data_IF_692527115747
#
_entry.id   IF_692527115747
#
_cell.length_a   1.000
_cell.length_b   1.000
_cell.length_c   1.000
_cell.angle_alpha   90.00
_cell.angle_beta   90.00
_cell.angle_gamma   90.00
#
_symmetry.space_group_name_H-M   'P 1'
#
loop_
_entity.id
_entity.type
_entity.pdbx_description
1 polymer ?
#
# COMPACT_ATOMS: atom_id res chain seq x y z
N UNK A 1 13.30 -0.08 15.36
CA UNK A 1 13.16 0.33 14.01
C UNK A 1 12.47 1.89 13.76
N UNK A 2 12.30 2.36 12.86
CA UNK A 2 12.13 3.46 12.37
C UNK A 2 10.77 4.28 12.87
N UNK A 3 10.66 4.95 12.79
CA UNK A 3 9.10 5.75 13.49
C UNK A 3 8.88 6.16 12.06
N UNK A 4 7.06 5.57 12.27
CA UNK A 4 6.52 6.11 10.92
C UNK A 4 5.16 6.83 11.24
N UNK A 5 4.54 7.98 10.26
CA UNK A 5 3.19 8.15 10.54
C UNK A 5 2.10 8.21 9.68
N UNK A 6 1.05 7.47 9.90
CA UNK A 6 0.08 8.24 8.79
C UNK A 6 -1.00 9.24 9.25
N UNK A 7 -0.39 10.30 8.65
CA UNK A 7 -1.84 11.47 8.25
C UNK A 7 -2.98 11.47 7.54
N UNK A 8 -4.08 11.83 7.91
CA UNK A 8 -5.22 12.18 7.28
C UNK A 8 -5.87 13.15 6.93
N UNK A 9 -6.16 13.90 5.91
CA UNK A 9 -6.64 15.30 5.64
C UNK A 9 -7.60 16.26 7.07
N UNK A 10 -8.25 14.99 7.27
CA UNK A 10 -8.90 15.44 8.36
C UNK A 10 -8.45 15.88 9.47
N UNK A 11 -7.02 15.73 9.68
CA UNK A 11 -5.70 15.86 11.20
C UNK A 11 -5.85 14.71 12.22
N UNK A 12 -6.52 13.72 11.54
CA UNK A 12 -6.37 12.51 12.29
C UNK A 12 -5.37 11.62 12.01
N UNK A 13 -4.43 11.20 13.06
CA UNK A 13 -2.67 10.56 12.50
C UNK A 13 -2.86 8.96 13.66
N UNK A 14 -2.03 8.31 12.98
CA UNK A 14 -1.23 7.15 13.71
C UNK A 14 -0.22 6.92 13.29
N UNK A 15 0.53 6.65 14.44
CA UNK A 15 2.02 6.87 14.71
C UNK A 15 2.25 5.01 14.82
N UNK A 16 2.97 4.24 13.95
CA UNK A 16 3.71 2.88 13.62
C UNK A 16 5.12 2.70 13.47
N UNK A 17 5.47 2.21 13.21
CA UNK A 17 6.93 1.53 12.98
C UNK A 17 7.01 1.30 11.38
N UNK A 18 8.26 2.03 10.41
CA UNK A 18 8.30 1.67 9.29
C UNK A 18 8.76 0.39 8.88
N UNK A 19 8.25 -0.02 7.67
CA UNK A 19 8.99 -0.98 6.89
C UNK A 19 8.58 -0.68 5.42
N UNK A 20 9.34 -1.67 4.63
CA UNK A 20 9.33 -1.45 3.01
C UNK A 20 10.24 -0.25 2.86
N UNK A 21 10.46 0.25 1.90
CA UNK A 21 10.76 1.61 1.21
C UNK A 21 10.92 3.00 2.45
N UNK A 22 11.56 3.60 2.58
CA UNK A 22 11.79 4.91 3.49
C UNK A 22 11.42 5.97 2.44
N UNK A 23 11.20 6.88 3.26
CA UNK A 23 10.82 8.02 2.48
C UNK A 23 8.79 8.47 3.12
N UNK A 24 8.44 9.55 2.24
CA UNK A 24 7.25 10.09 2.50
C UNK A 24 6.43 10.04 1.21
N UNK A 25 5.20 9.52 1.24
CA UNK A 25 3.83 9.24 0.37
C UNK A 25 3.00 9.48 0.46
N UNK A 26 2.04 10.36 -0.42
CA UNK A 26 1.22 10.75 -0.61
C UNK A 26 -0.13 9.65 -1.27
N UNK A 27 -1.57 9.74 -0.96
CA UNK A 27 -2.22 9.19 -1.78
C UNK A 27 -3.75 9.24 -1.12
N UNK A 28 -4.79 8.63 -2.09
CA UNK A 28 -6.00 8.42 -1.13
C UNK A 28 -5.90 6.89 -0.05
N UNK A 29 -6.11 7.09 1.19
CA UNK A 29 -6.64 6.05 1.61
C UNK A 29 -7.67 5.42 1.85
N UNK A 30 -7.40 3.57 1.38
CA UNK A 30 -8.68 2.86 1.66
C UNK A 30 -8.24 1.56 2.51
N UNK A 31 -9.28 0.57 2.51
CA UNK A 31 -8.77 -0.35 3.41
C UNK A 31 -9.84 -1.58 2.79
N UNK A 32 -8.85 -2.89 2.94
CA UNK A 32 -9.27 -3.91 2.01
C UNK A 32 -9.47 -5.36 3.16
N UNK A 33 -10.62 -5.83 3.54
CA UNK A 33 -10.92 -6.47 4.68
C UNK A 33 -10.54 -8.14 4.26
N UNK A 34 -9.71 -8.60 2.85
CA UNK A 34 -8.94 -9.79 2.77
C UNK A 34 -8.22 -10.04 4.00
N UNK A 35 -8.43 -11.60 4.06
CA UNK A 35 -7.19 -11.64 5.29
C UNK A 35 -6.16 -12.83 4.46
N UNK A 36 -6.39 -12.56 2.88
CA UNK A 36 -5.34 -13.46 2.48
C UNK A 36 -5.20 -12.68 1.15
N UNK A 37 -4.10 -13.07 0.35
CA UNK A 37 -4.10 -12.18 -0.47
C UNK A 37 -3.18 -10.94 -0.80
N UNK A 38 -2.17 -10.47 -0.01
CA UNK A 38 -2.22 -9.19 0.05
C UNK A 38 -1.19 -8.79 -1.10
N UNK A 39 -0.48 -10.22 -1.74
CA UNK A 39 0.41 -9.51 -2.88
C UNK A 39 -0.43 -9.39 -4.02
N UNK A 40 -1.41 -9.93 -4.20
CA UNK A 40 -2.46 -9.98 -5.57
C UNK A 40 -2.88 -8.10 -5.05
N UNK A 41 -3.22 -7.71 -3.58
CA UNK A 41 -3.43 -6.43 -3.77
C UNK A 41 -2.63 -5.29 -3.56
N UNK A 42 -1.35 -5.50 -3.62
CA UNK A 42 -0.21 -4.67 -3.88
C UNK A 42 -0.05 -4.65 -5.35
N UNK A 43 -0.69 -5.72 -6.29
CA UNK A 43 -0.11 -5.59 -7.77
C UNK A 43 -1.52 -5.59 -8.42
N UNK A 44 -2.64 -5.12 -7.60
CA UNK A 44 -4.15 -4.77 -8.41
C UNK A 44 -3.88 -3.18 -8.96
N UNK A 45 -4.00 -3.18 -10.21
CA UNK A 45 -3.82 -1.76 -11.33
C UNK A 45 -4.88 -0.89 -10.12
N UNK A 46 -5.62 -1.41 -9.99
CA UNK A 46 -7.42 -0.19 -9.67
C UNK A 46 -7.01 0.54 -7.79
N UNK A 47 -5.58 -0.64 -7.43
CA UNK A 47 -5.19 0.72 -6.20
C UNK A 47 -3.92 1.56 -6.56
N UNK A 48 -3.74 2.07 -7.82
CA UNK A 48 -3.06 2.73 -8.28
C UNK A 48 -3.51 4.72 -7.75
N UNK A 49 -2.33 5.00 -6.93
CA UNK A 49 -2.73 6.54 -6.40
C UNK A 49 -2.95 5.76 -5.20
N UNK A 50 -2.91 4.69 -4.12
CA UNK A 50 -3.83 4.79 -2.80
C UNK A 50 -3.00 4.37 -2.16
N UNK A 51 -3.19 4.29 -0.68
CA UNK A 51 -2.26 4.10 0.31
C UNK A 51 -3.50 2.68 0.45
N UNK A 52 -3.10 1.53 1.02
CA UNK A 52 -4.21 0.59 1.61
C UNK A 52 -3.29 0.27 2.92
N UNK A 53 -4.75 0.16 3.28
CA UNK A 53 -4.94 -0.26 4.83
C UNK A 53 -5.45 -1.78 4.82
N UNK A 54 -4.53 -2.71 5.29
CA UNK A 54 -5.30 -4.37 5.74
C UNK A 54 -5.91 -4.34 7.26
N UNK A 55 -7.25 -4.98 7.01
CA UNK A 55 -8.33 -4.81 8.36
C UNK A 55 -7.33 -6.25 8.99
N UNK A 56 -6.72 -7.31 8.46
CA UNK A 56 -6.14 -8.95 8.89
C UNK A 56 -5.05 -7.81 9.20
N UNK A 57 -5.33 -8.47 10.68
CA UNK A 57 -3.53 -7.81 11.74
C UNK A 57 -2.37 -7.99 10.93
N UNK A 58 -2.39 -9.68 11.33
CA UNK A 58 -1.13 -10.78 10.87
C UNK A 58 -0.93 -10.47 9.22
N UNK A 59 0.27 -9.59 8.50
CA UNK A 59 0.34 -9.51 7.01
C UNK A 59 1.85 -10.07 6.84
N UNK A 60 2.18 -10.78 6.00
CA UNK A 60 3.34 -11.03 5.29
C UNK A 60 4.10 -12.45 5.77
N UNK A 61 2.91 -13.51 6.38
CA UNK A 61 3.21 -14.71 6.99
C UNK A 61 3.46 -15.23 5.76
N UNK A 62 2.71 -15.28 4.39
CA UNK A 62 3.51 -16.34 3.39
C UNK A 62 4.73 -15.51 2.29
N UNK A 63 4.61 -14.58 2.81
CA UNK A 63 5.90 -13.85 2.12
C UNK A 63 5.59 -14.14 0.98
N UNK A 64 6.47 -13.41 -0.43
CA UNK A 64 6.06 -13.16 -1.84
C UNK A 64 6.62 -14.02 -3.08
N UNK A 65 6.14 -14.00 -4.53
CA UNK A 65 6.36 -15.45 -5.05
C UNK A 65 5.92 -14.34 -6.57
N UNK A 66 6.38 -14.58 -7.58
CA UNK A 66 6.00 -14.23 -8.76
C UNK A 66 4.80 -14.24 -9.54
N UNK A 67 4.32 -15.81 -8.58
CA UNK A 67 3.10 -16.18 -9.29
C UNK A 67 1.99 -15.57 -8.84
N UNK A 68 1.96 -15.21 -7.85
CA UNK A 68 0.57 -14.13 -6.89
C UNK A 68 0.84 -12.42 -7.57
N UNK A 69 1.39 -12.34 -8.47
CA UNK A 69 1.70 -10.64 -9.39
C UNK A 69 0.21 -10.97 -10.06
N UNK A 70 -0.89 -9.93 -9.96
CA UNK A 70 -2.00 -9.64 -10.73
C UNK A 70 -1.56 -8.43 -11.83
N UNK A 71 -0.24 -8.17 -12.11
CA UNK A 71 0.66 -7.02 -12.93
C UNK A 71 1.76 -7.16 -12.97
N UNK A 72 2.43 -6.57 -14.04
CA UNK A 72 3.86 -6.61 -13.91
C UNK A 72 4.63 -5.65 -12.68
N UNK A 73 3.68 -5.08 -11.90
CA UNK A 73 4.48 -4.29 -10.68
C UNK A 73 3.24 -4.12 -9.58
N UNK A 74 4.04 -3.40 -8.10
CA UNK A 74 2.84 -3.43 -7.05
C UNK A 74 2.51 -1.57 -8.23
N UNK A 75 0.99 -1.35 -7.32
CA UNK A 75 0.54 -0.18 -7.77
C UNK A 75 0.23 0.86 -6.66
N UNK A 76 0.50 0.23 -5.45
CA UNK A 76 0.27 1.21 -4.14
C UNK A 76 0.96 2.00 -4.30
N UNK A 77 0.52 3.15 -3.72
CA UNK A 77 1.26 4.02 -3.15
C UNK A 77 1.97 3.98 -1.86
N UNK A 78 1.18 2.83 -0.54
CA UNK A 78 2.05 2.85 0.53
C UNK A 78 0.73 1.67 0.92
N UNK A 79 1.45 0.95 1.70
CA UNK A 79 0.67 0.27 2.97
C UNK A 79 0.55 0.44 4.46
N UNK A 80 -0.41 -0.26 4.71
CA UNK A 80 -0.77 0.13 6.17
C UNK A 80 -0.68 -1.34 6.85
N UNK A 81 -0.76 -1.74 7.83
CA UNK A 81 -1.13 -3.02 8.69
C UNK A 81 -1.00 -3.08 10.16
N UNK A 82 -1.46 -3.69 10.83
CA UNK A 82 -1.47 -3.85 11.76
C UNK A 82 0.31 -4.54 12.61
N UNK A 83 0.25 -5.55 12.52
CA UNK A 83 1.69 -6.44 12.00
C UNK A 83 2.28 -6.72 11.56
N UNK A 84 3.44 -6.78 11.01
CA UNK A 84 4.34 -7.74 9.88
C UNK A 84 4.92 -8.62 10.75
N UNK A 85 4.51 -9.79 9.78
CA UNK A 85 5.34 -10.75 10.06
C UNK A 85 6.62 -11.00 10.69
N UNK A 86 7.45 -11.62 11.21
CA UNK A 86 8.86 -11.71 11.64
C UNK A 86 9.17 -12.45 10.99
N UNK A 87 8.80 -13.78 10.33
CA UNK A 87 8.97 -15.08 10.00
C UNK A 87 7.93 -14.94 8.38
N UNK A 88 8.20 -15.46 7.28
CA UNK A 88 8.00 -15.69 6.31
C UNK A 88 8.21 -17.30 6.42
N UNK A 89 6.64 -17.96 6.29
CA UNK A 89 6.54 -19.30 6.61
C UNK A 89 5.71 -19.72 5.59
N UNK A 90 5.86 -19.77 3.58
CA UNK A 90 5.43 -20.73 3.14
C UNK A 90 5.84 -21.65 1.39
N UNK A 91 6.14 -22.66 1.28
CA UNK A 91 7.09 -23.76 0.71
C UNK A 91 6.49 -22.69 -0.77
N UNK A 92 5.73 -21.98 -1.25
CA UNK A 92 5.90 -20.92 -2.82
C UNK A 92 6.77 -19.77 -2.56
N UNK A 93 7.04 -19.51 -1.10
CA UNK A 93 7.73 -17.97 -0.73
C UNK A 93 8.96 -17.96 -1.25
N UNK A 94 9.53 -17.09 -2.06
CA UNK A 94 10.39 -16.57 -2.41
C UNK A 94 11.34 -15.24 -2.26
N UNK A 95 10.55 -14.52 -0.85
CA UNK A 95 11.46 -13.72 -0.07
C UNK A 95 10.10 -13.08 0.97
N UNK A 96 11.27 -12.17 1.65
CA UNK A 96 9.35 -11.46 2.91
C UNK A 96 9.12 -10.38 1.67
N UNK A 97 7.82 -10.04 2.28
CA UNK A 97 7.03 -8.64 2.42
C UNK A 97 8.23 -7.35 2.71
N UNK A 98 8.83 -6.95 3.45
CA UNK A 98 9.60 -6.16 3.57
C UNK A 98 10.94 -5.86 2.72
N UNK A 99 11.58 -6.64 1.85
CA UNK A 99 12.43 -7.06 1.24
C UNK A 99 11.81 -6.14 -0.21
N UNK A 100 10.75 -7.38 -0.93
CA UNK A 100 9.78 -6.68 -1.78
C UNK A 100 9.06 -5.12 -1.96
N UNK A 101 8.53 -4.99 -0.56
CA UNK A 101 8.46 -3.24 -0.80
C UNK A 101 9.74 -2.27 -0.83
N UNK A 102 10.63 -2.92 -0.27
CA UNK A 102 11.83 -2.25 -0.47
C UNK A 102 12.13 -2.38 -1.64
N UNK A 103 12.41 -3.53 -2.53
CA UNK A 103 12.95 -3.36 -3.89
C UNK A 103 11.75 -2.74 -4.60
N UNK A 104 10.43 -1.98 -4.78
CA UNK A 104 9.34 -1.63 -5.83
C UNK A 104 9.61 -0.46 -4.87
N UNK A 105 10.42 0.21 -4.17
CA UNK A 105 10.43 1.30 -3.53
C UNK A 105 9.13 2.13 -3.13
N UNK A 106 8.30 0.80 -2.18
CA UNK A 106 7.03 1.55 -1.23
C UNK A 106 6.92 1.43 0.13
N UNK A 107 6.36 3.14 0.49
CA UNK A 107 6.48 3.04 2.13
C UNK A 107 5.55 2.27 2.69
N UNK A 108 5.71 1.53 3.79
CA UNK A 108 4.68 0.63 4.74
C UNK A 108 4.88 0.96 6.42
N UNK A 109 4.21 1.01 7.43
CA UNK A 109 3.65 1.01 8.26
C UNK A 109 3.01 0.20 8.85
N UNK A 110 3.87 -0.61 10.07
CA UNK A 110 3.23 -1.58 11.32
C UNK A 110 2.93 -1.07 12.47
N UNK A 111 2.57 -1.59 13.38
CA UNK A 111 1.71 -1.16 14.72
C UNK A 111 0.88 -0.08 15.04
N UNK A 112 -0.16 0.10 13.43
CA UNK A 112 -1.21 1.09 13.20
C UNK A 112 -2.30 0.17 14.08
N UNK A 113 -3.15 1.02 14.95
CA UNK A 113 -4.34 0.30 15.29
C UNK A 113 -5.18 0.32 13.49
N UNK A 114 -5.54 -0.87 12.98
CA UNK A 114 -5.72 -0.83 11.75
C UNK A 114 -7.48 -1.05 11.74
N UNK A 115 -8.24 -1.47 13.17
CA UNK A 115 -9.32 -1.08 13.75
C UNK A 115 -10.12 0.55 13.60
N UNK A 116 -8.77 1.15 14.23
CA UNK A 116 -9.23 2.50 14.47
C UNK A 116 -9.71 3.16 13.22
N UNK A 117 -8.92 2.86 12.35
CA UNK A 117 -8.21 3.65 11.16
C UNK A 117 -9.47 3.16 9.95
N UNK A 118 -10.18 2.50 10.78
CA UNK A 118 -10.86 1.50 9.16
C UNK A 118 -12.40 2.24 9.48
N UNK A 119 -12.41 1.96 10.69
CA UNK A 119 -14.12 2.29 11.70
C UNK A 119 -14.03 3.94 11.02
N UNK A 120 -12.75 4.34 11.31
CA UNK A 120 -12.93 6.17 10.77
C UNK A 120 -13.14 6.71 9.48
N UNK A 121 -12.55 5.43 8.81
CA UNK A 121 -12.71 5.58 6.92
C UNK A 121 -14.32 5.18 6.73
N UNK A 122 -14.96 4.36 7.24
CA UNK A 122 -15.88 3.61 7.25
C UNK A 122 -17.13 4.80 7.52
N UNK A 123 -16.71 5.83 8.35
CA UNK A 123 -17.92 6.72 8.62
C UNK A 123 -17.87 8.05 8.17
N UNK A 124 -16.48 8.46 7.66
CA UNK A 124 -15.81 9.53 6.74
C UNK A 124 -15.70 9.66 5.39
N UNK A 125 -15.59 8.07 5.06
CA UNK A 125 -15.28 8.15 3.41
C UNK A 125 -13.44 7.43 3.26
N UNK A 126 -13.47 7.46 2.14
CA UNK A 126 -12.04 7.60 1.72
C UNK A 126 -11.61 9.02 1.81
N UNK A 127 -10.41 9.02 2.13
CA UNK A 127 -9.86 10.60 1.82
C UNK A 127 -8.33 10.61 2.02
N UNK A 128 -7.49 11.42 1.38
CA UNK A 128 -6.26 11.80 1.64
C UNK A 128 -5.34 11.25 2.84
N UNK A 129 -4.42 11.13 2.18
CA UNK A 129 -3.10 10.36 3.66
C UNK A 129 -1.91 10.82 2.56
N UNK A 130 -0.89 10.81 4.51
CA UNK A 130 0.29 11.18 3.98
C UNK A 130 0.67 10.11 4.65
N UNK A 131 1.79 9.11 4.21
CA UNK A 131 2.24 8.03 4.71
C UNK A 131 4.29 8.69 5.10
N UNK A 132 4.76 8.68 6.04
CA UNK A 132 6.00 9.20 6.15
C UNK A 132 6.93 8.39 7.44
N UNK A 133 7.96 8.36 6.88
CA UNK A 133 8.80 7.66 8.12
C UNK A 133 10.02 8.82 8.26
N UNK A 134 9.62 9.88 7.80
CA UNK A 134 10.95 11.03 7.40
C UNK A 134 10.05 11.44 9.12
N UNK A 135 11.02 12.39 9.12
CA UNK A 135 11.11 13.29 10.56
C UNK A 135 10.01 14.65 10.42
N UNK A 136 8.97 14.54 10.17
CA UNK A 136 7.65 15.31 10.02
C UNK A 136 7.24 15.81 10.98
N UNK A 137 6.99 17.21 11.52
CA UNK A 137 5.64 17.24 12.37
C UNK A 137 4.12 16.42 11.74
N UNK A 138 3.39 16.06 13.01
CA UNK A 138 1.97 15.81 12.58
C UNK A 138 1.06 16.80 11.71
N UNK A 139 1.46 18.22 11.69
CA UNK A 139 0.58 19.52 10.91
C UNK A 139 1.36 19.60 10.01
N UNK A 140 2.37 18.98 9.83
CA UNK A 140 3.47 18.93 8.73
C UNK A 140 3.05 17.96 7.33
N UNK A 141 2.69 16.96 7.82
CA UNK A 141 2.22 15.77 7.39
C UNK A 141 0.77 15.58 7.05
N UNK A 142 -0.14 16.42 7.74
CA UNK A 142 -1.26 16.47 7.70
C UNK A 142 -1.67 17.47 6.15
N UNK A 143 -0.51 18.69 6.50
CA UNK A 143 -0.32 19.57 5.06
C UNK A 143 -0.33 19.15 4.00
N UNK A 144 0.81 17.90 4.14
CA UNK A 144 0.99 16.83 2.62
C UNK A 144 -0.05 16.63 2.48
N UNK A 145 -0.73 15.84 3.05
CA UNK A 145 -2.12 15.08 3.04
C UNK A 145 -3.26 16.01 2.31
N UNK A 146 -3.44 17.28 2.90
CA UNK A 146 -4.44 17.93 1.97
C UNK A 146 -4.00 18.29 0.91
N UNK A 147 -2.69 18.61 0.39
CA UNK A 147 -2.15 19.27 -0.77
C UNK A 147 -1.78 18.49 -1.58
N UNK A 148 -2.29 16.70 -0.93
CA UNK A 148 -2.51 15.98 -2.47
C UNK A 148 -3.10 15.72 -3.48
N UNK A 149 -3.16 15.37 -4.72
CA UNK A 149 -4.11 15.02 -5.92
C UNK A 149 -5.28 14.64 -5.32
N UNK A 150 -6.94 15.02 -5.85
CA UNK A 150 -7.81 14.26 -5.22
C UNK A 150 -7.76 13.27 -6.38
N UNK A 151 -8.29 11.96 -5.64
CA UNK A 151 -8.57 10.66 -6.54
C UNK A 151 -9.79 10.86 -7.57
N UNK A 152 -10.80 11.70 -7.20
CA UNK A 152 -11.69 12.06 -8.13
C UNK A 152 -10.90 13.12 -8.88
N UNK A 153 -10.93 12.75 -10.45
CA UNK A 153 -10.75 13.94 -11.26
C UNK A 153 -9.36 13.28 -11.67
N UNK A 154 -8.33 12.69 -11.04
CA UNK A 154 -7.38 11.79 -11.78
C UNK A 154 -7.74 10.38 -12.73
N UNK A 155 -6.62 10.54 -13.40
CA UNK A 155 -7.06 10.10 -14.52
C UNK A 155 -5.65 9.33 -14.40
N UNK A 156 -5.91 8.16 -13.62
CA UNK A 156 -5.01 6.94 -13.65
C UNK A 156 -4.76 5.67 -14.29
N UNK A 157 -6.04 5.43 -15.06
CA UNK A 157 -6.57 4.88 -16.08
C UNK A 157 -5.22 5.07 -17.15
N UNK A 158 -4.70 6.13 -17.74
CA UNK A 158 -3.34 6.46 -18.77
C UNK A 158 -1.78 6.08 -18.10
N UNK A 159 -1.92 5.62 -16.45
CA UNK A 159 -0.93 5.51 -15.98
C UNK A 159 -0.60 4.21 -16.06
N UNK A 160 -1.86 3.03 -16.09
CA UNK A 160 -1.71 1.80 -15.87
C UNK A 160 -2.00 0.96 -17.37
N UNK A 161 -2.53 1.70 -18.38
CA UNK A 161 -2.70 1.01 -19.65
C UNK A 161 -1.60 0.68 -20.11
N UNK A 162 -2.01 0.05 -21.26
CA UNK A 162 -0.42 -1.04 -21.97
C UNK A 162 0.04 0.68 -22.97
N UNK A 163 1.35 0.77 -23.66
CA UNK A 163 1.10 1.68 -24.52
C UNK A 163 1.02 1.45 -26.24
N UNK A 164 0.49 -0.03 -26.05
CA UNK A 164 0.36 -0.57 -27.15
C UNK A 164 -0.37 -1.81 -27.24
N UNK A 165 -1.27 -2.75 -28.57
CA UNK A 165 -2.20 -3.12 -27.82
C UNK A 165 -1.58 -4.39 -28.35
N UNK A 166 -1.99 -5.64 -27.43
CA UNK A 166 -1.03 -6.97 -27.56
C UNK A 166 -2.61 -8.23 -27.11
N UNK A 167 -1.85 -9.25 -27.78
CA UNK A 167 -2.86 -10.32 -28.18
C UNK A 167 -2.37 -10.50 -26.22
N UNK A 168 -3.53 -11.47 -25.57
CA UNK A 168 -3.33 -11.77 -24.18
C UNK A 168 -2.99 -13.32 -25.02
N UNK A 169 -1.69 -14.12 -24.16
CA UNK A 169 -1.76 -15.53 -24.35
C UNK A 169 -1.63 -16.20 -22.75
N UNK A 170 -2.72 -17.06 -22.89
CA UNK A 170 -3.16 -17.81 -21.32
C UNK A 170 -1.76 -18.53 -21.00
N UNK A 171 -0.77 -18.99 -22.09
CA UNK A 171 0.36 -19.44 -21.09
C UNK A 171 1.62 -18.31 -21.21
N UNK A 172 1.12 -17.29 -21.05
CA UNK A 172 1.97 -15.76 -20.77
C UNK A 172 3.14 -15.71 -21.48
N UNK A 173 3.48 -16.55 -23.32
CA UNK A 173 4.74 -16.13 -23.36
C UNK A 173 5.12 -14.79 -24.60
N UNK A 174 3.26 -14.56 -24.80
CA UNK A 174 4.15 -13.17 -25.74
C UNK A 174 2.94 -11.77 -25.26
N UNK A 175 2.60 -12.11 -23.76
CA UNK A 175 2.18 -10.91 -23.24
C UNK A 175 3.07 -10.06 -22.46
N UNK A 176 4.26 -9.51 -22.68
CA UNK A 176 5.28 -8.66 -22.08
C UNK A 176 5.44 -8.03 -23.21
#
# INVERSE_FOLDING_TARGET
MKQALIALEDGRTFSGESFGASGTTVGEICFNTSMTGYQEVLTDPSYRGQIVTMTYPLIGNYGTNELDNESSEPHVRGFVVGELSPITSNWRAAGSLDEYLKRWKIPAIQGVDTRALTKHLRVRGAMRACLTDEALSPEDAVAAARNAPPMIGSDYVREVTTPKAFEWDPEDRLSR
#
